data_IF_215676953026
#
_entry.id   IF_215676953026
#
_cell.length_a   1.000
_cell.length_b   1.000
_cell.length_c   1.000
_cell.angle_alpha   90.00
_cell.angle_beta   90.00
_cell.angle_gamma   90.00
#
_symmetry.space_group_name_H-M   'P 1'
#
loop_
_entity.id
_entity.type
_entity.pdbx_description
1 polymer ?
#
# COMPACT_ATOMS: atom_id res chain seq x y z
N UNK A 1 -27.18 13.22 15.64
CA UNK A 1 -27.55 12.35 14.55
C UNK A 1 -26.41 12.38 13.86
N UNK A 2 -25.40 11.55 13.62
CA UNK A 2 -24.68 11.23 12.74
C UNK A 2 -24.96 11.50 10.88
N UNK A 3 -24.28 12.33 10.45
CA UNK A 3 -24.56 13.27 9.16
C UNK A 3 -23.18 12.69 8.92
N UNK A 4 -23.62 11.85 7.74
CA UNK A 4 -22.18 11.53 6.58
C UNK A 4 -21.53 12.51 5.70
N UNK A 5 -20.50 12.84 6.28
CA UNK A 5 -19.62 13.89 5.69
C UNK A 5 -19.49 13.82 4.39
N UNK A 6 -19.39 12.31 3.47
CA UNK A 6 -19.30 12.04 1.90
C UNK A 6 -19.83 12.95 1.06
N UNK A 7 -19.21 13.32 0.51
CA UNK A 7 -19.99 14.00 -1.18
C UNK A 7 -21.32 13.37 -1.39
N UNK A 8 -20.92 11.85 -1.34
CA UNK A 8 -22.19 11.07 -2.36
C UNK A 8 -23.14 10.45 -1.24
N UNK A 9 -23.65 11.63 -0.18
CA UNK A 9 -24.82 10.66 0.72
C UNK A 9 -24.58 9.93 1.80
N UNK A 10 -25.89 9.25 2.29
CA UNK A 10 -25.30 7.91 3.05
C UNK A 10 -25.34 6.65 2.39
N UNK A 11 -24.33 6.06 2.78
CA UNK A 11 -23.89 4.77 1.94
C UNK A 11 -24.89 3.95 2.06
N UNK A 12 -25.36 3.25 1.55
CA UNK A 12 -26.80 1.88 1.33
C UNK A 12 -26.36 0.99 2.09
N UNK A 13 -25.08 0.72 3.06
CA UNK A 13 -24.16 -0.37 3.30
C UNK A 13 -24.65 0.20 4.94
N UNK A 14 -26.02 -0.76 5.11
CA UNK A 14 -25.98 -0.94 6.66
C UNK A 14 -24.90 -1.64 7.75
N UNK A 15 -24.62 -0.65 8.82
CA UNK A 15 -23.49 -1.26 9.66
C UNK A 15 -24.51 -2.33 10.66
N UNK A 16 -24.53 -3.43 10.45
CA UNK A 16 -24.66 -4.78 11.00
C UNK A 16 -24.08 -4.59 12.24
N UNK A 17 -23.99 -5.14 13.06
CA UNK A 17 -22.64 -5.78 14.64
C UNK A 17 -22.15 -7.30 13.79
N UNK A 18 -20.84 -6.63 13.31
CA UNK A 18 -20.49 -8.22 12.42
C UNK A 18 -20.38 -8.82 14.16
N UNK A 19 -20.05 -10.32 13.17
CA UNK A 19 -20.25 -11.80 14.71
C UNK A 19 -18.40 -11.36 15.08
N UNK A 20 -18.53 -12.16 16.77
CA UNK A 20 -17.17 -11.52 16.95
C UNK A 20 -16.57 -13.30 16.59
N UNK A 21 -15.82 -13.12 15.28
CA UNK A 21 -14.89 -14.55 14.73
C UNK A 21 -13.16 -13.87 15.06
N UNK A 22 -12.40 -14.85 15.12
CA UNK A 22 -11.13 -14.66 14.83
C UNK A 22 -10.57 -13.52 13.81
N UNK A 23 -9.29 -12.91 13.77
CA UNK A 23 -8.96 -12.17 13.33
C UNK A 23 -8.50 -12.76 11.74
N UNK A 24 -9.09 -12.43 10.17
CA UNK A 24 -9.27 -13.20 9.32
C UNK A 24 -7.65 -13.61 9.22
N UNK A 25 -7.06 -14.51 8.94
CA UNK A 25 -5.35 -14.86 8.21
C UNK A 25 -5.41 -14.61 6.80
N UNK A 26 -4.92 -13.22 6.02
CA UNK A 26 -4.96 -12.81 4.80
C UNK A 26 -4.24 -13.78 4.19
N UNK A 27 -3.53 -14.51 3.13
CA UNK A 27 -3.14 -14.78 2.60
C UNK A 27 -1.86 -14.03 1.95
N UNK A 28 -0.61 -13.94 2.31
CA UNK A 28 0.41 -13.34 1.56
C UNK A 28 1.66 -14.07 0.81
N UNK A 29 1.70 -13.81 -0.63
CA UNK A 29 2.67 -13.64 -1.20
C UNK A 29 4.45 -12.98 -1.02
N UNK A 30 5.44 -14.09 -1.34
CA UNK A 30 6.57 -13.70 -1.43
C UNK A 30 6.61 -12.61 -2.75
N UNK A 31 6.98 -11.41 -2.67
CA UNK A 31 7.51 -10.52 -4.28
C UNK A 31 8.50 -9.55 -4.04
N UNK A 32 9.77 -9.88 -5.19
CA UNK A 32 10.39 -9.40 -5.37
C UNK A 32 10.16 -8.00 -6.01
N UNK A 33 11.04 -6.84 -4.95
CA UNK A 33 10.44 -5.69 -5.59
C UNK A 33 12.00 -4.73 -6.47
N UNK A 34 11.81 -4.52 -7.01
CA UNK A 34 13.41 -4.00 -7.77
C UNK A 34 13.13 -2.27 -7.78
N UNK A 35 14.00 -1.36 -6.96
CA UNK A 35 14.21 -0.16 -6.64
C UNK A 35 14.72 0.72 -8.15
N UNK A 36 14.62 1.85 -8.31
CA UNK A 36 14.57 2.90 -9.54
C UNK A 36 16.71 2.50 -9.28
N UNK A 37 17.19 2.33 -8.25
CA UNK A 37 18.90 2.47 -8.26
C UNK A 37 18.97 0.80 -8.75
N UNK A 38 18.39 -0.03 -9.12
CA UNK A 38 18.33 -1.38 -9.35
C UNK A 38 18.56 -2.12 -8.20
N UNK A 39 18.89 -1.82 -7.07
CA UNK A 39 18.27 -2.60 -5.60
C UNK A 39 17.41 -3.71 -5.89
N UNK A 40 17.39 -4.48 -4.63
CA UNK A 40 16.24 -5.38 -4.86
C UNK A 40 15.93 -6.04 -3.20
N UNK A 41 14.60 -6.02 -2.78
CA UNK A 41 14.16 -6.54 -1.51
C UNK A 41 13.34 -7.46 -1.82
N UNK A 42 12.86 -8.53 -0.73
CA UNK A 42 11.31 -8.75 -1.54
C UNK A 42 10.91 -8.71 0.09
N UNK A 43 9.54 -8.56 -0.41
CA UNK A 43 8.38 -8.41 0.75
C UNK A 43 7.22 -9.25 0.69
N UNK A 44 6.49 -9.33 1.51
CA UNK A 44 5.11 -10.17 1.87
C UNK A 44 3.53 -9.18 1.63
N UNK A 45 3.23 -9.32 0.50
CA UNK A 45 2.16 -9.03 -0.15
C UNK A 45 1.03 -9.74 -0.31
N UNK A 46 -0.63 -9.15 -0.26
CA UNK A 46 -1.77 -9.66 -0.54
C UNK A 46 -1.68 -9.60 -2.15
N UNK A 47 -1.12 -8.91 -2.97
CA UNK A 47 -0.94 -9.19 -4.45
C UNK A 47 -0.51 -10.55 -4.90
N UNK A 48 -0.92 -11.08 -5.80
CA UNK A 48 -0.63 -12.75 -6.43
C UNK A 48 0.62 -11.68 -7.25
N UNK A 49 1.56 -11.03 -7.42
CA UNK A 49 2.89 -10.43 -8.47
C UNK A 49 3.50 -10.98 -7.52
N UNK A 50 5.03 -12.32 -8.63
CA UNK A 50 6.21 -12.21 -7.96
C UNK A 50 6.98 -11.35 -8.04
N UNK A 51 6.62 -9.99 -9.46
CA UNK A 51 7.93 -9.42 -9.44
C UNK A 51 7.16 -7.56 -9.49
N UNK A 52 7.96 -6.70 -8.94
CA UNK A 52 7.41 -4.88 -9.13
C UNK A 52 8.72 -4.57 -9.21
N UNK A 53 8.89 -3.58 -10.31
CA UNK A 53 10.01 -2.68 -10.76
C UNK A 53 8.82 -1.03 -9.96
N UNK A 54 9.70 -0.28 -9.82
CA UNK A 54 9.30 1.11 -8.74
C UNK A 54 10.36 2.39 -9.71
N UNK A 55 9.33 2.68 -10.39
CA UNK A 55 9.77 4.02 -11.17
C UNK A 55 10.18 5.14 -10.35
N UNK A 56 9.61 4.90 -9.01
CA UNK A 56 9.54 6.27 -8.19
C UNK A 56 9.80 5.54 -6.80
N UNK A 57 10.71 5.88 -6.08
CA UNK A 57 10.87 5.07 -4.84
C UNK A 57 11.80 6.27 -4.05
N UNK A 58 12.09 6.17 -2.49
CA UNK A 58 12.71 6.65 -1.75
C UNK A 58 14.67 7.01 -2.43
N UNK A 59 14.89 5.97 -2.79
CA UNK A 59 16.36 6.27 -3.47
C UNK A 59 16.46 7.23 -4.86
N UNK A 60 15.60 7.69 -5.58
CA UNK A 60 15.18 8.86 -6.45
C UNK A 60 14.17 10.00 -6.01
N UNK A 61 13.57 10.09 -4.74
CA UNK A 61 13.72 11.44 -4.00
C UNK A 61 14.25 12.39 -3.68
N UNK A 62 14.03 13.32 -4.17
CA UNK A 62 15.16 14.67 -3.36
C UNK A 62 14.76 15.00 -2.49
N UNK A 63 13.47 14.04 -1.48
CA UNK A 63 13.28 14.89 -0.32
C UNK A 63 14.39 14.31 1.04
N UNK A 64 14.76 12.47 0.49
CA UNK A 64 15.52 11.75 0.87
C UNK A 64 16.65 11.33 0.16
N UNK A 65 17.20 12.35 -0.91
CA UNK A 65 18.29 11.69 -1.06
C UNK A 65 18.71 13.02 -1.90
N UNK A 66 19.00 14.12 -0.33
CA UNK A 66 19.60 15.24 -0.64
C UNK A 66 20.90 15.78 -1.65
N UNK A 67 21.63 14.90 -1.63
CA UNK A 67 22.90 14.76 -2.91
C UNK A 67 23.29 14.47 -3.83
N UNK A 68 22.17 14.47 -4.14
CA UNK A 68 21.94 14.34 -6.22
C UNK A 68 21.29 15.30 -6.62
N UNK A 69 20.64 16.08 -6.58
CA UNK A 69 20.52 17.39 -6.84
C UNK A 69 21.64 18.24 -6.62
N UNK A 70 22.23 17.76 -7.69
CA UNK A 70 23.34 18.49 -8.43
C UNK A 70 22.80 20.28 -9.06
N UNK A 71 23.44 21.38 -9.12
CA UNK A 71 22.58 22.45 -9.13
C UNK A 71 21.94 22.52 -10.84
#
# INVERSE_FOLDING_TARGET
RSVSSSPYGRAHVWRVRKPKIPNPVVPTFVQRVVRSDGSTFLHRTTSPKSYIRLTRDVTNSPLFNNGVTKG
#
